data_IF_002851161462
#
_entry.id   IF_002851161462
#
_cell.length_a   1.000
_cell.length_b   1.000
_cell.length_c   1.000
_cell.angle_alpha   90.00
_cell.angle_beta   90.00
_cell.angle_gamma   90.00
#
_symmetry.space_group_name_H-M   'P 1'
#
loop_
_entity.id
_entity.type
_entity.pdbx_description
1 polymer ?
#
# COMPACT_ATOMS: atom_id res chain seq x y z
N UNK A 1 32.46 59.25 -23.11
CA UNK A 1 33.04 57.84 -22.52
C UNK A 1 31.47 56.87 -22.01
N UNK A 2 30.43 56.55 -22.71
CA UNK A 2 29.37 56.22 -22.41
C UNK A 2 29.21 54.61 -21.81
N UNK A 3 29.42 54.04 -20.92
CA UNK A 3 29.52 52.91 -20.11
C UNK A 3 28.23 52.12 -20.03
N UNK A 4 27.71 51.42 -21.06
CA UNK A 4 26.70 50.64 -20.93
C UNK A 4 27.11 49.77 -20.16
N UNK A 5 25.74 49.59 -18.73
CA UNK A 5 26.01 48.34 -18.15
C UNK A 5 25.10 47.39 -18.88
N UNK A 6 25.63 46.33 -19.09
CA UNK A 6 24.61 45.20 -19.67
C UNK A 6 24.51 43.83 -18.33
N UNK A 7 23.03 44.73 -17.89
CA UNK A 7 22.27 43.58 -16.68
C UNK A 7 22.12 42.34 -17.20
N UNK A 8 23.31 41.23 -16.75
CA UNK A 8 22.97 39.81 -17.19
C UNK A 8 21.66 39.10 -16.58
N UNK A 9 20.68 39.10 -17.28
CA UNK A 9 19.20 38.58 -16.96
C UNK A 9 19.90 36.81 -16.67
N UNK A 10 19.98 36.91 -15.04
CA UNK A 10 19.97 35.19 -14.68
C UNK A 10 18.44 34.34 -15.15
N UNK A 11 18.54 33.76 -15.63
CA UNK A 11 17.71 32.69 -15.87
C UNK A 11 17.04 32.42 -14.78
N UNK A 12 15.56 32.48 -14.37
CA UNK A 12 14.92 31.85 -13.14
C UNK A 12 15.00 30.44 -13.34
N UNK A 13 15.21 29.60 -12.42
CA UNK A 13 14.63 28.31 -12.41
C UNK A 13 13.58 28.03 -12.71
N UNK A 14 12.66 27.52 -13.86
CA UNK A 14 11.55 27.61 -14.19
C UNK A 14 11.13 25.86 -14.17
N UNK A 15 11.02 25.37 -12.89
CA UNK A 15 10.46 24.16 -12.87
C UNK A 15 8.94 23.87 -12.12
N UNK A 16 8.17 24.48 -12.76
CA UNK A 16 7.12 24.05 -12.42
C UNK A 16 6.73 22.57 -12.27
N UNK A 17 7.15 21.82 -11.02
CA UNK A 17 7.09 21.08 -10.66
C UNK A 17 5.59 20.04 -10.79
N UNK A 18 5.35 19.08 -12.03
CA UNK A 18 4.25 18.41 -12.26
C UNK A 18 3.80 18.12 -11.06
N UNK A 19 2.42 17.70 -10.70
CA UNK A 19 1.45 16.79 -9.73
C UNK A 19 1.89 15.60 -10.71
N UNK A 20 2.42 14.63 -9.66
CA UNK A 20 2.27 13.10 -10.06
C UNK A 20 0.66 12.62 -9.50
N UNK A 21 -0.15 12.41 -10.96
CA UNK A 21 -1.33 11.89 -10.94
C UNK A 21 -1.37 10.51 -10.71
N UNK A 22 -2.53 10.18 -10.20
CA UNK A 22 -3.13 8.36 -10.27
C UNK A 22 -2.39 7.88 -11.09
N UNK A 23 -3.09 8.30 -12.77
CA UNK A 23 -2.57 7.92 -13.91
C UNK A 23 -1.52 7.31 -14.16
N UNK A 24 -0.59 8.64 -13.82
CA UNK A 24 1.26 8.12 -14.05
C UNK A 24 1.32 7.48 -12.78
N UNK A 25 1.30 7.85 -11.65
CA UNK A 25 1.60 6.39 -10.98
C UNK A 25 1.37 4.80 -11.05
N UNK A 26 0.15 4.93 -11.70
CA UNK A 26 0.05 3.56 -12.29
C UNK A 26 0.64 2.76 -13.38
N UNK A 27 0.80 4.31 -14.73
CA UNK A 27 2.26 3.41 -14.97
C UNK A 27 3.07 3.58 -14.36
N UNK A 28 3.80 3.91 -13.83
CA UNK A 28 5.26 4.23 -13.29
C UNK A 28 4.71 2.62 -12.24
N UNK A 29 4.04 2.08 -11.68
CA UNK A 29 3.52 1.25 -10.99
C UNK A 29 3.93 -0.12 -11.77
N UNK A 30 3.12 0.00 -13.22
CA UNK A 30 2.97 -0.85 -14.09
C UNK A 30 5.15 -1.11 -14.95
N UNK A 31 5.34 -0.42 -14.64
CA UNK A 31 7.14 -0.43 -14.77
C UNK A 31 8.00 -0.80 -13.87
N UNK A 32 7.85 -0.40 -12.42
CA UNK A 32 8.88 -0.50 -11.34
C UNK A 32 8.42 -1.79 -10.54
N UNK A 33 7.32 -2.19 -10.44
CA UNK A 33 6.69 -3.45 -9.46
C UNK A 33 6.59 -4.23 -10.28
N UNK A 34 7.68 -5.73 -9.27
CA UNK A 34 7.35 -6.92 -9.91
C UNK A 34 6.12 -7.99 -9.23
N UNK A 35 5.66 -8.83 -10.07
CA UNK A 35 5.01 -9.71 -9.61
C UNK A 35 3.63 -8.51 -9.13
N UNK A 36 3.60 -8.39 -10.21
CA UNK A 36 2.00 -7.27 -10.58
C UNK A 36 0.83 -8.53 -11.04
N UNK A 37 -0.56 -8.56 -10.57
CA UNK A 37 -1.36 -8.99 -10.79
C UNK A 37 -2.60 -8.24 -12.05
N UNK A 38 -3.03 -8.82 -12.99
CA UNK A 38 -3.61 -7.90 -13.88
C UNK A 38 -5.46 -8.33 -13.35
N UNK A 39 -5.77 -7.37 -12.58
CA UNK A 39 -6.76 -7.47 -12.19
C UNK A 39 -8.14 -7.20 -13.06
N UNK A 40 -9.33 -7.92 -13.64
CA UNK A 40 -10.35 -7.28 -14.04
C UNK A 40 -11.14 -6.15 -14.18
N UNK A 41 -11.53 -5.65 -14.64
CA UNK A 41 -12.14 -4.17 -14.34
C UNK A 41 -13.44 -4.31 -12.96
N UNK A 42 -13.85 -5.37 -13.56
CA UNK A 42 -15.41 -6.38 -12.38
C UNK A 42 -14.59 -5.83 -11.49
N UNK A 43 -13.59 -6.62 -10.78
CA UNK A 43 -13.10 -7.23 -9.58
C UNK A 43 -12.57 -6.17 -9.05
N UNK A 44 -11.75 -4.85 -9.61
CA UNK A 44 -11.53 -3.92 -9.09
C UNK A 44 -12.65 -2.87 -8.30
N UNK A 45 -13.89 -2.70 -9.12
CA UNK A 45 -14.94 -2.44 -8.69
C UNK A 45 -15.29 -3.46 -7.37
N UNK A 46 -15.32 -4.46 -7.29
CA UNK A 46 -15.59 -5.28 -6.19
C UNK A 46 -14.88 -5.10 -4.85
N UNK A 47 -13.61 -4.68 -5.59
CA UNK A 47 -12.53 -4.60 -4.28
C UNK A 47 -12.60 -2.83 -3.80
N UNK A 48 -12.73 -1.98 -4.63
CA UNK A 48 -12.95 -1.14 -4.22
C UNK A 48 -14.44 -0.61 -3.47
N UNK A 49 -15.38 -1.80 -3.67
CA UNK A 49 -16.73 -1.39 -2.63
C UNK A 49 -16.38 -2.02 -1.49
N UNK A 50 -15.19 -3.47 -1.29
CA UNK A 50 -15.46 -4.05 -0.30
C UNK A 50 -14.60 -2.91 1.06
N UNK A 51 -13.50 -2.21 0.32
CA UNK A 51 -12.65 -1.34 0.80
C UNK A 51 -13.70 0.15 1.24
N UNK A 52 -14.48 0.55 0.81
CA UNK A 52 -15.07 1.08 1.06
C UNK A 52 -16.00 0.74 2.09
N UNK A 53 -16.80 -0.20 2.67
CA UNK A 53 -17.74 -0.54 2.82
C UNK A 53 -16.82 -0.46 4.68
N UNK A 54 -15.78 -1.14 4.76
CA UNK A 54 -14.79 -0.56 5.84
C UNK A 54 -14.84 0.60 6.12
N UNK A 55 -13.98 1.40 5.25
CA UNK A 55 -13.74 2.80 5.04
C UNK A 55 -15.51 3.42 5.97
N UNK A 56 -16.32 3.34 5.66
CA UNK A 56 -17.67 3.84 6.05
C UNK A 56 -18.10 3.54 7.77
N UNK A 57 -17.37 2.42 8.27
CA UNK A 57 -17.20 1.68 9.34
C UNK A 57 -16.32 2.29 10.54
N UNK A 58 -14.97 3.24 9.73
CA UNK A 58 -14.60 4.11 10.52
C UNK A 58 -14.86 5.23 11.04
N UNK A 59 -14.42 5.60 12.37
CA UNK A 59 -15.47 6.78 13.15
C UNK A 59 -14.95 7.73 12.76
N UNK A 60 -13.84 8.24 11.99
CA UNK A 60 -13.32 9.21 11.46
C UNK A 60 -13.90 9.87 10.21
N UNK A 61 -14.42 9.16 9.39
CA UNK A 61 -14.51 9.20 8.26
C UNK A 61 -14.01 9.85 7.18
N UNK A 62 -13.07 8.82 6.54
CA UNK A 62 -12.11 9.17 5.95
C UNK A 62 -12.83 10.12 4.19
N UNK A 63 -12.45 11.03 4.46
CA UNK A 63 -13.43 12.17 3.69
C UNK A 63 -12.09 12.56 2.31
N UNK A 64 -10.99 13.21 2.46
CA UNK A 64 -10.03 13.46 1.58
C UNK A 64 -9.40 12.48 1.11
N UNK A 65 -8.98 13.17 -0.40
CA UNK A 65 -8.31 12.62 -1.79
C UNK A 65 -7.03 12.00 -0.92
N UNK A 66 -6.54 10.36 -1.39
CA UNK A 66 -5.99 9.38 -0.60
C UNK A 66 -5.46 8.52 -1.42
N UNK A 67 -4.64 7.83 -1.34
CA UNK A 67 -3.75 6.89 -1.56
C UNK A 67 -4.06 6.04 -0.38
N UNK A 68 -4.69 4.51 -0.33
CA UNK A 68 -4.88 3.56 -0.01
C UNK A 68 -4.51 1.89 -0.48
N UNK A 69 -3.69 1.14 0.82
CA UNK A 69 -3.30 0.07 1.06
C UNK A 69 -3.98 -0.89 1.06
N UNK A 70 -5.10 -1.46 -0.08
CA UNK A 70 -6.01 -2.26 0.78
C UNK A 70 -5.84 -3.83 0.38
N UNK A 71 -5.59 -4.88 1.67
CA UNK A 71 -5.23 -5.95 1.76
C UNK A 71 -6.50 -7.12 1.74
N UNK A 72 -6.59 -7.84 0.61
CA UNK A 72 -7.51 -8.71 0.77
C UNK A 72 -7.09 -10.12 1.59
N UNK A 73 -7.13 -10.45 3.01
CA UNK A 73 -6.69 -11.49 3.73
C UNK A 73 -7.07 -13.05 3.75
N UNK A 74 -8.33 -12.98 2.54
CA UNK A 74 -8.80 -14.35 2.51
C UNK A 74 -7.97 -15.02 2.02
N UNK A 75 -7.77 -16.39 2.56
CA UNK A 75 -6.52 -17.42 2.37
C UNK A 75 -6.84 -17.81 0.38
N UNK A 76 -8.05 -17.64 -0.17
CA UNK A 76 -8.13 -17.55 -1.52
C UNK A 76 -7.51 -16.68 -2.49
N UNK A 77 -7.20 -15.15 -1.90
CA UNK A 77 -6.85 -14.23 -2.43
C UNK A 77 -5.71 -13.69 -2.09
N UNK A 78 -5.32 -13.23 -0.85
CA UNK A 78 -3.89 -13.37 -0.33
C UNK A 78 -3.53 -11.72 -1.37
N UNK A 79 -3.82 -10.53 -1.43
CA UNK A 79 -3.54 -9.52 -2.54
C UNK A 79 -3.42 -8.23 -1.82
N UNK A 80 -2.95 -7.50 -2.33
CA UNK A 80 -2.53 -6.07 -2.26
C UNK A 80 -3.01 -5.17 -2.90
N UNK A 81 -4.22 -4.26 -3.08
CA UNK A 81 -4.41 -3.10 -3.94
C UNK A 81 -3.54 -1.90 -3.44
N UNK A 82 -3.17 -1.25 -4.58
CA UNK A 82 -2.84 0.02 -4.42
C UNK A 82 -3.90 1.15 -5.06
N UNK A 83 -4.68 1.66 -4.09
CA UNK A 83 -5.99 2.03 -4.40
C UNK A 83 -5.47 4.00 -4.22
N UNK A 84 -6.02 4.39 -5.28
CA UNK A 84 -6.20 6.10 -5.52
C UNK A 84 -8.09 6.51 -4.95
N UNK A 85 -8.19 7.01 -3.63
CA UNK A 85 -9.47 7.28 -3.51
C UNK A 85 -10.00 8.97 -3.59
N UNK A 86 -10.48 9.15 -4.27
CA UNK A 86 -10.95 10.63 -5.10
C UNK A 86 -12.08 11.00 -4.04
N UNK A 87 -12.88 10.46 -3.91
CA UNK A 87 -14.38 10.60 -2.69
C UNK A 87 -14.79 9.45 -2.20
N UNK A 88 -15.59 9.40 -1.73
CA UNK A 88 -16.72 7.94 -1.17
C UNK A 88 -17.12 7.00 -2.21
N UNK A 89 -16.96 5.84 -2.73
CA UNK A 89 -17.08 5.03 -4.07
C UNK A 89 -16.00 5.64 -5.14
N UNK A 90 -15.86 6.59 -5.61
CA UNK A 90 -14.60 6.84 -6.27
C UNK A 90 -13.24 6.67 -6.21
N UNK A 91 -12.86 5.13 -6.53
CA UNK A 91 -11.32 4.48 -6.47
C UNK A 91 -11.14 4.43 -8.10
N UNK A 92 -9.57 4.70 -8.16
CA UNK A 92 -9.16 4.25 -9.48
C UNK A 92 -7.76 3.40 -8.75
N UNK A 93 -7.78 2.21 -9.61
CA UNK A 93 -6.67 1.06 -8.79
C UNK A 93 -5.13 1.71 -9.64
N UNK A 94 -4.52 1.72 -8.70
CA UNK A 94 -2.93 1.92 -9.09
C UNK A 94 -2.17 0.61 -9.82
N UNK A 95 -2.58 0.40 -9.24
CA UNK A 95 -1.79 -1.48 -9.29
C UNK A 95 -1.87 -2.48 -8.19
N UNK A 96 -1.58 -3.44 -8.11
CA UNK A 96 -2.11 -5.02 -7.46
C UNK A 96 -1.28 -6.19 -7.23
N UNK A 97 -0.73 -6.77 -6.20
CA UNK A 97 0.53 -7.52 -6.28
C UNK A 97 -0.33 -8.59 -5.20
N UNK A 98 0.35 -9.90 -5.07
CA UNK A 98 0.17 -10.68 -4.06
C UNK A 98 0.71 -10.32 -2.78
N UNK A 99 0.33 -10.51 -1.97
CA UNK A 99 0.72 -10.53 -0.48
C UNK A 99 0.24 -11.82 0.59
N UNK A 100 0.92 -11.59 2.11
CA UNK A 100 0.79 -12.58 2.92
C UNK A 100 0.38 -12.21 4.01
N UNK A 101 -0.61 -12.49 4.52
CA UNK A 101 -1.11 -12.33 5.69
C UNK A 101 -1.04 -13.15 6.74
N UNK A 102 -1.51 -13.26 8.30
CA UNK A 102 -1.72 -14.33 8.81
C UNK A 102 -2.84 -14.63 8.69
N UNK A 103 -2.84 -16.04 9.28
CA UNK A 103 -4.05 -17.13 9.15
C UNK A 103 -4.11 -17.25 9.98
N UNK A 104 -5.71 -18.01 9.90
CA UNK A 104 -6.30 -18.63 11.48
C UNK A 104 -6.09 -20.17 11.55
N UNK A 105 -5.60 -20.93 10.73
CA UNK A 105 -4.74 -21.94 10.33
C UNK A 105 -3.71 -22.45 10.67
N UNK A 106 -2.69 -21.65 11.02
CA UNK A 106 -1.41 -22.08 11.58
C UNK A 106 -0.88 -21.76 13.01
N UNK A 107 -0.61 -23.19 13.48
CA UNK A 107 -0.16 -23.12 15.12
C UNK A 107 1.17 -22.22 14.92
N UNK A 108 0.75 -21.34 15.95
CA UNK A 108 1.62 -20.31 17.02
C UNK A 108 1.20 -18.79 16.23
N UNK A 109 0.71 -18.94 15.23
CA UNK A 109 0.19 -17.12 14.36
C UNK A 109 -0.87 -16.79 15.02
N UNK A 110 -0.95 -15.33 14.45
CA UNK A 110 -2.07 -14.48 14.83
C UNK A 110 -2.78 -13.90 13.48
N UNK A 111 -4.06 -14.02 13.42
CA UNK A 111 -4.94 -13.93 12.38
C UNK A 111 -4.51 -12.24 12.06
N UNK A 112 -4.39 -12.00 11.05
CA UNK A 112 -4.06 -10.42 10.53
C UNK A 112 -5.42 -10.01 11.06
N UNK A 113 -5.83 -9.23 11.27
CA UNK A 113 -7.50 -8.59 11.44
C UNK A 113 -7.95 -7.81 10.48
N UNK A 114 -8.67 -7.86 9.76
CA UNK A 114 -10.25 -6.83 9.19
C UNK A 114 -10.21 -5.44 9.86
N UNK A 115 -10.57 -4.24 9.32
CA UNK A 115 -10.69 -3.13 9.48
C UNK A 115 -10.02 -2.40 8.79
N UNK A 116 -9.98 -0.94 9.20
CA UNK A 116 -9.37 -0.09 8.53
C UNK A 116 -8.53 0.71 9.77
N UNK A 117 -6.71 0.73 9.76
CA UNK A 117 -5.86 0.77 9.91
C UNK A 117 -5.24 2.24 10.20
N UNK A 118 -5.02 3.37 10.79
CA UNK A 118 -4.11 4.57 10.69
C UNK A 118 -2.56 4.08 10.99
N UNK A 119 -1.87 4.81 10.40
CA UNK A 119 -0.44 4.78 10.61
C UNK A 119 0.22 5.27 11.09
N UNK A 120 0.79 4.56 12.55
CA UNK A 120 1.43 5.01 13.54
C UNK A 120 2.36 5.60 13.12
N UNK A 121 3.81 5.14 12.55
CA UNK A 121 4.98 5.22 12.11
C UNK A 121 5.01 4.70 10.82
N UNK A 122 6.08 5.65 9.91
CA UNK A 122 7.04 4.91 8.89
C UNK A 122 8.67 4.67 9.35
N UNK A 123 9.19 3.54 9.40
CA UNK A 123 10.79 3.36 9.94
C UNK A 123 11.39 2.62 8.49
N UNK A 124 12.90 2.71 9.00
CA UNK A 124 13.44 1.71 7.96
C UNK A 124 14.13 0.66 8.87
N UNK A 125 13.70 -0.59 7.62
CA UNK A 125 13.50 -1.43 8.65
C UNK A 125 14.82 -2.36 9.02
N UNK A 126 15.92 -1.31 8.57
CA UNK A 126 17.21 -1.89 8.55
C UNK A 126 18.18 -2.09 7.33
N UNK A 127 19.65 -2.66 7.59
CA UNK A 127 20.45 -2.93 6.33
C UNK A 127 19.44 -4.51 5.86
N UNK A 128 19.45 -5.34 6.93
CA UNK A 128 19.04 -6.74 6.19
C UNK A 128 17.66 -6.88 5.52
N UNK A 129 16.71 -5.89 5.19
CA UNK A 129 15.05 -5.78 4.71
C UNK A 129 15.47 -4.80 3.23
N UNK A 130 17.05 -4.36 2.96
CA UNK A 130 16.90 -2.92 2.08
C UNK A 130 15.35 -2.48 1.57
N UNK A 131 14.59 -2.05 2.98
CA UNK A 131 12.96 -1.53 3.02
C UNK A 131 12.49 -0.64 4.40
N UNK A 132 11.37 -0.42 3.73
CA UNK A 132 10.41 0.60 4.50
C UNK A 132 9.25 -0.14 5.38
N UNK A 133 8.93 -0.03 6.71
CA UNK A 133 8.01 -0.89 7.67
C UNK A 133 7.21 0.41 7.63
N UNK A 134 5.91 0.24 6.96
CA UNK A 134 4.94 0.57 8.26
C UNK A 134 4.07 0.13 8.85
N UNK A 135 3.88 0.96 9.95
CA UNK A 135 3.71 0.42 11.42
C UNK A 135 2.06 1.07 11.34
N UNK A 136 1.13 -0.07 11.62
CA UNK A 136 0.06 0.52 12.09
C UNK A 136 -0.49 -0.23 13.54
N UNK A 137 0.65 -0.20 14.47
CA UNK A 137 0.72 -0.08 15.70
C UNK A 137 -0.08 -1.56 16.55
N UNK A 138 0.03 -1.56 18.18
CA UNK A 138 -0.65 -2.90 18.54
C UNK A 138 -1.90 -2.73 17.97
N UNK A 139 -2.64 -3.95 17.71
CA UNK A 139 -3.90 -4.70 17.05
C UNK A 139 -4.24 -5.79 17.80
N UNK A 140 -5.47 -5.80 18.67
CA UNK A 140 -5.78 -7.49 19.36
C UNK A 140 -6.43 -8.04 17.92
N UNK A 141 -5.74 -9.61 17.97
CA UNK A 141 -5.95 -10.53 16.99
C UNK A 141 -6.44 -11.93 17.39
N UNK A 142 -7.21 -12.01 16.31
CA UNK A 142 -7.14 -13.82 17.28
C UNK A 142 -6.46 -14.54 16.55
N UNK A 143 -5.76 -15.17 18.05
CA UNK A 143 -5.09 -16.82 17.48
C UNK A 143 -5.62 -18.01 16.54
N UNK A 144 -4.77 -18.17 15.72
CA UNK A 144 -5.16 -19.23 15.05
C UNK A 144 -5.87 -20.56 15.48
N UNK A 145 -5.34 -21.33 16.59
CA UNK A 145 -5.52 -22.38 17.65
C UNK A 145 -7.05 -22.22 18.03
N UNK A 146 -7.38 -20.74 17.92
CA UNK A 146 -8.71 -20.30 18.20
C UNK A 146 -8.69 -20.20 19.97
N UNK A 147 -7.77 -20.09 20.30
CA UNK A 147 -7.54 -20.35 21.97
C UNK A 147 -7.86 -19.10 22.14
N UNK A 148 -8.54 -17.90 21.65
CA UNK A 148 -8.61 -16.30 22.40
C UNK A 148 -7.74 -15.07 21.30
N UNK A 149 -7.48 -14.54 22.06
CA UNK A 149 -6.67 -13.25 21.58
C UNK A 149 -5.29 -13.01 22.29
N UNK A 150 -4.63 -12.28 20.80
CA UNK A 150 -3.21 -11.64 22.01
C UNK A 150 -3.21 -10.65 20.90
N UNK A 151 -1.92 -9.42 21.65
CA UNK A 151 -1.22 -8.56 20.95
C UNK A 151 -0.33 -8.56 20.02
N UNK A 152 -1.14 -8.39 18.38
CA UNK A 152 -0.51 -8.65 17.06
C UNK A 152 -0.01 -6.86 17.10
N UNK A 153 1.59 -6.33 16.96
CA UNK A 153 2.08 -5.58 16.34
C UNK A 153 1.78 -5.70 14.38
N UNK A 154 0.66 -4.98 14.29
CA UNK A 154 0.66 -4.56 12.86
C UNK A 154 1.21 -3.92 11.99
N UNK A 155 1.82 -4.31 11.01
CA UNK A 155 3.00 -4.01 9.89
C UNK A 155 2.32 -4.26 8.52
N UNK A 156 2.66 -3.40 7.29
CA UNK A 156 3.34 -3.88 6.39
C UNK A 156 4.91 -3.30 6.04
N UNK A 157 4.93 -4.57 5.40
CA UNK A 157 6.80 -5.01 5.28
C UNK A 157 7.02 -5.89 4.13
N UNK A 158 8.59 -5.63 3.44
CA UNK A 158 8.93 -6.43 2.30
C UNK A 158 8.90 -7.96 2.58
N UNK A 159 8.63 -8.75 1.87
CA UNK A 159 8.64 -10.63 2.06
C UNK A 159 10.16 -10.64 2.31
N UNK A 160 10.96 -11.75 2.93
CA UNK A 160 12.54 -11.46 3.24
C UNK A 160 12.50 -13.02 2.95
N UNK A 161 13.72 -13.88 2.42
CA UNK A 161 14.41 -15.36 2.75
C UNK A 161 12.99 -16.04 1.61
N UNK A 162 12.88 -17.28 2.60
CA UNK A 162 11.59 -18.10 2.04
C UNK A 162 10.07 -16.86 1.94
N UNK A 163 9.78 -16.50 2.34
CA UNK A 163 8.44 -15.97 2.81
C UNK A 163 8.08 -14.99 1.17
N UNK A 164 9.49 -14.60 0.33
CA UNK A 164 8.83 -14.29 -0.66
C UNK A 164 8.05 -15.36 -1.90
N UNK A 165 8.64 -16.71 -2.03
CA UNK A 165 8.14 -17.66 -2.42
C UNK A 165 6.56 -17.79 -1.60
N UNK A 166 6.56 -16.87 -0.38
CA UNK A 166 4.61 -17.57 -0.07
C UNK A 166 3.76 -16.46 -0.37
N UNK A 167 4.23 -15.52 -1.12
CA UNK A 167 3.76 -14.50 -1.37
C UNK A 167 2.42 -14.89 -2.21
N UNK A 168 1.23 -14.61 -2.02
CA UNK A 168 -0.56 -14.94 -2.42
C UNK A 168 -0.74 -16.18 -1.45
N UNK A 169 -0.27 -16.56 -0.45
CA UNK A 169 -0.60 -17.39 0.64
C UNK A 169 -0.74 -16.70 1.87
N UNK A 170 -1.68 -17.18 2.98
CA UNK A 170 -2.10 -16.88 4.38
C UNK A 170 -0.61 -17.88 4.95
N UNK A 171 0.44 -16.80 4.96
CA UNK A 171 1.31 -17.95 5.79
C UNK A 171 2.14 -16.85 6.87
N UNK A 172 1.79 -15.56 6.98
CA UNK A 172 2.40 -14.39 7.80
C UNK A 172 2.65 -15.08 9.23
N UNK A 173 3.15 -14.62 9.66
CA UNK A 173 2.44 -14.40 11.81
C UNK A 173 1.87 -13.43 11.68
N UNK A 174 0.84 -13.00 11.33
CA UNK A 174 -0.15 -11.62 11.74
C UNK A 174 0.36 -10.36 11.13
N UNK A 175 1.69 -10.29 10.40
CA UNK A 175 2.13 -8.74 9.65
C UNK A 175 1.49 -9.20 7.66
N UNK A 176 1.53 -8.44 7.15
CA UNK A 176 1.14 -7.76 5.71
C UNK A 176 2.50 -8.25 5.11
N UNK A 177 2.87 -8.94 4.60
CA UNK A 177 4.45 -9.03 3.88
C UNK A 177 3.54 -9.10 2.03
N UNK A 178 4.39 -7.85 1.82
CA UNK A 178 4.64 -7.50 0.05
C UNK A 178 5.16 -7.71 -0.14
N UNK A 179 6.02 -7.92 -1.88
CA UNK A 179 6.49 -8.01 -2.59
C UNK A 179 7.55 -6.78 -2.29
N UNK A 180 9.08 -7.32 -2.49
CA UNK A 180 10.16 -5.82 -2.32
C UNK A 180 10.03 -5.00 -3.37
N UNK A 181 9.32 -5.09 -4.05
CA UNK A 181 9.61 -4.46 -4.91
C UNK A 181 8.12 -3.45 -4.88
N UNK A 182 7.62 -3.71 -4.54
CA UNK A 182 6.06 -2.95 -3.75
C UNK A 182 6.54 -1.71 -2.65
N UNK A 183 7.01 -2.28 -1.84
CA UNK A 183 7.35 -1.60 -0.74
C UNK A 183 8.86 -0.72 -1.46
N UNK A 184 9.11 -1.04 -2.08
CA UNK A 184 10.51 0.04 -2.59
C UNK A 184 10.08 1.07 -3.36
N UNK A 185 8.80 0.86 -4.27
CA UNK A 185 7.99 1.75 -4.61
C UNK A 185 7.05 2.26 -4.02
N UNK A 186 6.81 1.71 -2.75
CA UNK A 186 6.07 3.36 -1.91
C UNK A 186 6.57 3.57 -1.21
N UNK A 187 8.08 3.65 -1.06
CA UNK A 187 8.33 4.41 -0.34
C UNK A 187 9.34 5.39 -1.43
N UNK A 188 9.79 4.99 -2.68
CA UNK A 188 10.27 5.61 -3.39
C UNK A 188 9.35 6.61 -3.85
N UNK A 189 8.21 6.78 -4.31
CA UNK A 189 7.50 7.59 -4.35
C UNK A 189 6.30 8.27 -2.96
N UNK A 190 6.65 7.93 -2.34
CA UNK A 190 6.06 8.61 -0.54
C UNK A 190 4.63 8.12 -0.68
N UNK A 191 4.56 7.33 -1.27
CA UNK A 191 2.64 7.11 -1.47
C UNK A 191 1.95 6.50 0.07
N UNK A 192 2.40 5.78 0.67
CA UNK A 192 1.76 5.65 2.23
C UNK A 192 2.70 6.88 2.89
N UNK A 193 3.35 7.90 2.86
CA UNK A 193 3.70 8.26 4.15
C UNK A 193 3.39 9.90 4.20
N UNK A 194 2.23 10.33 4.30
CA UNK A 194 1.75 11.34 4.62
C UNK A 194 1.86 12.05 5.25
N UNK A 195 3.17 11.81 6.27
CA UNK A 195 4.02 12.68 6.94
C UNK A 195 5.65 13.00 6.29
N UNK A 196 5.36 12.33 5.20
CA UNK A 196 6.92 13.10 4.68
C UNK A 196 6.70 14.45 4.10
N UNK A 197 7.87 15.07 5.04
CA UNK A 197 8.33 16.71 4.89
C UNK A 197 8.32 16.87 2.69
N UNK A 198 9.60 16.01 2.43
CA UNK A 198 9.78 15.58 0.76
C UNK A 198 8.91 14.89 0.08
N UNK A 199 7.82 15.81 -0.70
CA UNK A 199 7.25 15.01 -1.30
C UNK A 199 7.05 14.50 -2.61
N UNK A 200 8.59 15.05 -3.14
CA UNK A 200 9.06 14.83 -4.52
C UNK A 200 9.37 13.85 -5.29
N UNK A 201 8.42 13.16 -6.18
CA UNK A 201 8.82 11.83 -6.85
C UNK A 201 10.50 11.43 -7.29
N UNK A 202 11.34 10.73 -7.94
CA UNK A 202 12.56 11.32 -8.29
C UNK A 202 12.33 11.46 -9.80
N UNK A 203 11.08 12.01 -10.32
CA UNK A 203 11.16 12.67 -11.35
C UNK A 203 10.76 14.26 -11.70
N UNK A 204 10.83 14.78 -10.04
CA UNK A 204 10.60 16.09 -9.69
C UNK A 204 9.15 16.72 -9.53
N UNK A 205 8.32 15.67 -9.59
CA UNK A 205 6.97 15.75 -9.45
C UNK A 205 6.46 15.95 -7.69
N UNK A 206 5.46 16.76 -7.73
CA UNK A 206 4.75 16.81 -6.60
C UNK A 206 3.79 15.49 -6.23
N UNK A 207 3.89 15.02 -4.91
CA UNK A 207 2.79 13.96 -4.79
C UNK A 207 2.03 14.48 -3.88
N UNK A 208 0.62 14.76 -4.00
CA UNK A 208 0.22 15.33 -3.16
C UNK A 208 -0.99 14.99 -2.55
N UNK A 209 -1.48 13.63 -2.35
CA UNK A 209 -2.19 12.02 -2.11
C UNK A 209 -1.47 11.45 -1.64
N UNK A 210 -0.43 11.51 -0.23
CA UNK A 210 -0.18 10.94 0.09
C UNK A 210 -0.99 9.83 1.09
N UNK A 211 -1.05 8.71 1.31
CA UNK A 211 -1.67 8.03 1.91
C UNK A 211 -1.70 7.51 3.57
N UNK A 212 -2.05 7.27 4.36
CA UNK A 212 -1.69 6.72 5.58
C UNK A 212 -3.08 6.03 6.21
N UNK A 213 -3.65 5.00 5.47
CA UNK A 213 -3.99 3.79 6.12
C UNK A 213 -3.86 2.68 5.06
N UNK A 214 -3.84 1.44 5.90
CA UNK A 214 -3.71 -0.07 5.27
C UNK A 214 -5.35 -0.36 5.42
N UNK A 215 -6.19 -0.63 4.79
CA UNK A 215 -7.00 -1.52 4.81
C UNK A 215 -7.22 -2.85 4.74
N UNK A 216 -7.78 -3.66 5.67
CA UNK A 216 -7.79 -5.67 5.23
C UNK A 216 -9.13 -5.74 5.54
N UNK A 217 -9.36 -6.55 4.38
CA UNK A 217 -10.82 -6.82 4.19
C UNK A 217 -10.30 -8.66 3.96
N UNK A 218 -11.75 -9.41 4.17
CA UNK A 218 -11.94 -10.34 4.03
C UNK A 218 -13.06 -10.55 2.89
N UNK A 219 -12.23 -10.65 1.47
CA UNK A 219 -13.63 -11.32 0.41
C UNK A 219 -14.47 -12.70 0.87
N UNK A 220 -14.10 -12.99 1.62
CA UNK A 220 -15.11 -14.62 1.91
C UNK A 220 -14.96 -15.66 0.83
N UNK A 221 -14.17 -15.47 -0.08
CA UNK A 221 -14.24 -16.00 -1.96
C UNK A 221 -13.71 -17.37 -1.20
N UNK A 222 -14.15 -18.56 -1.88
CA UNK A 222 -14.15 -20.07 -1.58
C UNK A 222 -12.77 -20.36 -2.13
N UNK A 223 -12.94 -20.19 -3.61
CA UNK A 223 -12.07 -20.13 -4.83
C UNK A 223 -11.54 -19.05 -5.37
N UNK A 224 -10.15 -20.01 -5.36
CA UNK A 224 -8.99 -18.65 -5.96
C UNK A 224 -9.54 -18.09 -7.47
N UNK A 225 -9.56 -17.08 -7.78
CA UNK A 225 -9.82 -16.60 -9.13
C UNK A 225 -8.37 -16.33 -10.20
N UNK A 226 -8.37 -17.17 -11.20
CA UNK A 226 -7.11 -17.11 -12.02
C UNK A 226 -6.16 -15.48 -11.87
N UNK A 227 -7.18 -14.84 -12.08
CA UNK A 227 -6.22 -12.96 -11.52
C UNK A 227 -5.78 -13.13 -10.72
N UNK A 228 -5.75 -13.83 -9.55
CA UNK A 228 -4.83 -13.93 -8.35
C UNK A 228 -4.02 -14.71 -7.99
N UNK A 229 -3.25 -15.00 -9.54
CA UNK A 229 -1.92 -15.93 -9.53
C UNK A 229 -1.26 -15.32 -9.73
N UNK A 230 -0.20 -15.07 -9.55
CA UNK A 230 0.68 -14.47 -10.08
C UNK A 230 1.86 -14.84 -11.02
N UNK A 231 1.77 -14.20 -12.19
CA UNK A 231 2.38 -14.57 -13.32
C UNK A 231 4.02 -14.43 -13.13
#
# INVERSE_FOLDING_TARGET
>A
MLLSAAAALAPWPSFAAGVCTPRELSQRFAAGVAQKLDVPQNEVWIYAGLAEAELAGHPDGLLQPQYLLVVDSCPSIQTAFLFFRLLPGRFQLVGATPASTGSPLRPGCLETPCGVFPQASVSDAGRAMASRVYDFGTQRARRASGLGYGALHLQARAAVGRNRALLGTAHSDGRVLLPPSLVAFLDTYGVLDAQRTDRTTPEGDHMPFAGQYLVVIDSEREERPDWAIAS
#
